data_IF_155055236978
#
_entry.id   IF_155055236978
#
_cell.length_a   1.000
_cell.length_b   1.000
_cell.length_c   1.000
_cell.angle_alpha   90.00
_cell.angle_beta   90.00
_cell.angle_gamma   90.00
#
_symmetry.space_group_name_H-M   'P 1'
#
loop_
_entity.id
_entity.type
_entity.pdbx_description
1 polymer ?
#
# COMPACT_ATOMS: atom_id res chain seq x y z
N UNK A 1 21.42 -16.03 4.92
CA UNK A 1 21.22 -14.68 4.56
C UNK A 1 20.13 -14.59 3.55
N UNK A 2 19.06 -14.03 4.38
CA UNK A 2 17.85 -13.55 3.33
C UNK A 2 17.74 -12.07 3.64
N UNK A 3 18.32 -11.16 3.87
CA UNK A 3 18.22 -9.83 3.60
C UNK A 3 17.32 -9.23 2.32
N UNK A 4 16.44 -8.86 2.44
CA UNK A 4 15.62 -7.63 0.82
C UNK A 4 15.91 -7.07 1.00
N UNK A 5 16.54 -5.85 0.11
CA UNK A 5 16.53 -4.42 -0.09
C UNK A 5 14.87 -4.19 -0.26
N UNK A 6 14.19 -5.01 -1.05
CA UNK A 6 12.67 -4.85 -2.21
C UNK A 6 11.69 -5.67 -1.11
N UNK A 7 10.65 -4.97 -1.07
CA UNK A 7 9.76 -5.61 -0.52
C UNK A 7 8.94 -6.82 -1.32
N UNK A 8 9.04 -6.23 -2.70
CA UNK A 8 8.17 -7.13 -3.80
C UNK A 8 8.68 -8.02 -4.12
N UNK A 9 10.15 -8.49 -4.06
CA UNK A 9 11.21 -9.71 -4.22
C UNK A 9 10.71 -10.31 -2.79
N UNK A 10 10.48 -9.96 -1.36
CA UNK A 10 10.14 -10.60 -0.14
C UNK A 10 8.81 -10.99 -0.34
N UNK A 11 7.50 -10.11 -0.88
CA UNK A 11 6.83 -10.71 -0.87
C UNK A 11 6.46 -11.72 -2.23
N UNK A 12 7.43 -12.06 -2.89
CA UNK A 12 7.26 -13.41 -3.99
C UNK A 12 8.18 -14.65 -3.28
N UNK A 13 9.06 -14.74 -2.76
CA UNK A 13 9.78 -15.59 -1.66
C UNK A 13 8.74 -16.12 -0.58
N UNK A 14 7.93 -15.03 -0.13
CA UNK A 14 6.85 -15.70 0.85
C UNK A 14 5.85 -16.24 0.32
N UNK A 15 5.03 -15.86 -1.24
CA UNK A 15 4.09 -16.48 -1.58
C UNK A 15 4.83 -17.85 -1.76
N UNK A 16 5.75 -17.96 -2.69
CA UNK A 16 6.65 -19.33 -3.07
C UNK A 16 6.98 -20.06 -1.81
N UNK A 17 5.82 -19.84 -0.29
CA UNK A 17 6.37 -20.82 0.90
C UNK A 17 7.78 -20.49 1.44
N UNK A 18 8.56 -19.94 0.73
CA UNK A 18 9.79 -19.71 1.41
C UNK A 18 10.60 -18.90 2.41
N UNK A 19 8.90 -18.23 2.94
CA UNK A 19 9.41 -16.97 4.37
C UNK A 19 7.99 -16.73 4.49
N UNK A 20 8.24 -15.62 5.60
CA UNK A 20 7.03 -14.62 6.26
C UNK A 20 7.62 -13.57 6.25
N UNK A 21 6.64 -12.50 5.77
CA UNK A 21 6.95 -10.85 5.37
C UNK A 21 5.38 -9.97 6.33
N UNK A 22 6.39 -9.22 5.99
CA UNK A 22 5.13 -8.00 6.93
C UNK A 22 4.05 -7.06 5.97
N UNK A 23 2.51 -7.17 6.59
CA UNK A 23 1.75 -6.48 5.01
C UNK A 23 1.00 -5.68 6.03
N UNK A 24 0.26 -4.64 5.43
CA UNK A 24 -0.40 -3.69 5.91
C UNK A 24 -2.19 -4.37 6.41
N UNK A 25 -2.04 -4.27 7.87
CA UNK A 25 -3.46 -5.02 8.20
C UNK A 25 -4.52 -4.38 7.43
N UNK A 26 -4.60 -3.14 7.29
CA UNK A 26 -5.71 -2.64 6.58
C UNK A 26 -6.53 -3.69 4.82
N UNK A 27 -5.31 -3.97 4.14
CA UNK A 27 -5.79 -4.36 3.15
C UNK A 27 -5.62 -6.20 3.42
N UNK A 28 -6.08 -6.43 4.43
CA UNK A 28 -4.77 -8.44 4.72
C UNK A 28 -5.87 -9.30 3.92
N UNK A 29 -7.82 -8.89 3.98
CA UNK A 29 -7.99 -9.99 3.28
C UNK A 29 -7.93 -10.33 1.77
N UNK A 30 -7.81 -9.02 0.55
CA UNK A 30 -7.52 -8.98 -0.59
C UNK A 30 -5.97 -9.34 -0.50
N UNK A 31 -5.17 -9.31 0.12
CA UNK A 31 -3.53 -9.68 0.18
C UNK A 31 -3.33 -11.10 0.60
N UNK A 32 -3.96 -11.87 1.08
CA UNK A 32 -4.22 -13.04 1.52
C UNK A 32 -5.15 -13.57 0.50
N UNK A 33 -5.92 -13.65 -0.17
CA UNK A 33 -6.44 -13.87 -1.59
C UNK A 33 -5.69 -14.04 -2.63
N UNK A 34 -4.62 -12.63 -2.86
CA UNK A 34 -4.37 -12.41 -3.61
C UNK A 34 -2.93 -13.29 -3.72
N UNK A 35 -2.25 -14.08 -2.91
CA UNK A 35 -0.99 -14.43 -2.20
C UNK A 35 -0.66 -16.12 -2.07
N UNK A 36 -2.12 -16.02 -1.69
CA UNK A 36 -2.80 -17.42 -1.03
C UNK A 36 -1.30 -17.59 0.08
N UNK A 37 -1.59 -16.71 0.88
CA UNK A 37 -0.76 -16.94 2.85
C UNK A 37 -1.70 -16.79 3.55
N UNK A 38 -1.07 -17.08 4.47
CA UNK A 38 -1.94 -16.97 6.12
C UNK A 38 -1.61 -15.81 7.06
N UNK A 39 -2.24 -15.58 7.83
CA UNK A 39 -1.54 -14.58 8.65
C UNK A 39 -1.07 -15.18 9.92
N UNK A 40 -0.04 -14.72 10.14
CA UNK A 40 1.19 -15.99 11.24
C UNK A 40 0.38 -15.09 12.97
N UNK A 41 0.33 -13.88 12.43
CA UNK A 41 0.33 -12.78 14.03
C UNK A 41 0.23 -11.55 13.64
N UNK A 42 0.29 -10.68 14.60
CA UNK A 42 0.26 -9.13 14.38
C UNK A 42 1.73 -8.35 14.65
N UNK A 43 2.01 -7.37 14.06
CA UNK A 43 3.32 -6.60 14.28
C UNK A 43 3.22 -5.89 15.08
N UNK A 44 3.22 -6.02 16.27
CA UNK A 44 2.83 -5.32 18.17
C UNK A 44 3.99 -3.94 17.42
N UNK A 45 3.41 -3.18 17.50
CA UNK A 45 4.54 -1.66 17.21
C UNK A 45 5.03 -1.38 16.15
N UNK A 46 4.76 -2.01 15.17
CA UNK A 46 5.46 -2.01 13.88
C UNK A 46 3.74 -1.25 12.92
N UNK A 47 4.39 0.68 12.66
CA UNK A 47 3.51 1.15 12.08
C UNK A 47 3.72 1.19 10.39
N UNK A 48 3.30 1.91 9.86
CA UNK A 48 3.39 1.88 8.56
C UNK A 48 2.58 3.26 7.99
N UNK A 49 3.10 3.96 7.38
CA UNK A 49 2.64 5.44 7.36
C UNK A 49 1.98 5.75 5.58
N UNK A 50 1.08 5.74 5.19
CA UNK A 50 1.04 6.06 3.85
C UNK A 50 0.15 7.13 3.82
N UNK A 51 0.87 8.21 2.77
CA UNK A 51 0.47 9.61 2.53
C UNK A 51 0.08 10.12 1.38
N UNK A 52 -1.09 10.58 1.49
CA UNK A 52 -1.78 10.46 -0.13
C UNK A 52 -0.83 12.06 -0.44
N UNK A 53 -0.16 11.75 -1.38
CA UNK A 53 0.42 12.95 -2.34
C UNK A 53 0.09 13.83 -3.50
N UNK A 54 -0.82 14.91 -3.37
CA UNK A 54 -1.64 15.21 -4.15
C UNK A 54 -0.63 16.66 -4.75
N UNK A 55 -0.56 16.61 -5.75
CA UNK A 55 -0.19 18.20 -6.56
C UNK A 55 -0.84 18.93 -6.93
N UNK A 56 -1.52 20.25 -5.93
CA UNK A 56 -2.70 21.34 -6.47
C UNK A 56 -2.14 21.71 -7.04
N UNK A 57 -2.49 22.05 -8.93
CA UNK A 57 -2.48 22.38 -9.69
C UNK A 57 -3.02 23.64 -9.29
N UNK A 58 -2.48 25.25 -9.08
CA UNK A 58 -3.09 26.64 -8.98
C UNK A 58 -3.58 26.13 -10.61
N UNK A 59 -4.83 25.76 -10.37
CA UNK A 59 -5.80 26.42 -11.95
C UNK A 59 -6.28 27.72 -12.14
N UNK A 60 -5.45 28.75 -12.09
CA UNK A 60 -5.57 29.98 -12.08
C UNK A 60 -6.37 30.43 -12.96
N UNK A 61 -7.06 29.91 -14.19
CA UNK A 61 -7.99 30.08 -14.83
C UNK A 61 -9.76 29.42 -14.13
N UNK A 62 -9.76 31.22 -14.63
CA UNK A 62 -11.65 30.87 -14.10
C UNK A 62 -12.51 29.94 -14.28
N UNK A 63 -12.46 29.56 -15.79
CA UNK A 63 -13.23 28.58 -15.57
C UNK A 63 -13.12 27.55 -15.43
N UNK A 64 -11.86 26.95 -15.03
CA UNK A 64 -11.76 25.42 -14.94
C UNK A 64 -11.63 25.46 -13.59
N UNK A 65 -11.78 26.44 -12.38
CA UNK A 65 -11.83 26.13 -11.16
C UNK A 65 -13.39 25.93 -10.98
N UNK A 66 -14.47 26.62 -12.22
CA UNK A 66 -16.17 26.26 -12.12
C UNK A 66 -16.44 25.21 -12.13
N UNK A 67 -15.64 24.51 -12.66
CA UNK A 67 -15.70 23.23 -13.44
C UNK A 67 -15.25 22.20 -12.65
N UNK A 68 -14.38 22.15 -11.55
CA UNK A 68 -13.75 21.49 -10.52
C UNK A 68 -14.29 21.70 -9.33
N UNK A 69 -15.29 22.64 -9.08
CA UNK A 69 -15.89 23.09 -7.99
C UNK A 69 -17.55 22.60 -7.93
N UNK A 70 -18.02 22.20 -8.93
CA UNK A 70 -18.87 22.12 -9.46
C UNK A 70 -18.96 20.01 -9.37
N UNK A 71 -17.92 19.42 -9.24
CA UNK A 71 -17.84 18.34 -9.15
C UNK A 71 -16.97 17.77 -7.88
N UNK A 72 -17.52 18.72 -6.79
CA UNK A 72 -17.35 18.35 -5.16
C UNK A 72 -18.62 18.01 -4.45
#
# INVERSE_FOLDING_TARGET
>A
MGEFEDSALLKTFAAAGMGVFPMAGLVHDDLTARYGVKRVGACDGVEEHFFAIGAHKKVLHPLVERWLSARR
#
